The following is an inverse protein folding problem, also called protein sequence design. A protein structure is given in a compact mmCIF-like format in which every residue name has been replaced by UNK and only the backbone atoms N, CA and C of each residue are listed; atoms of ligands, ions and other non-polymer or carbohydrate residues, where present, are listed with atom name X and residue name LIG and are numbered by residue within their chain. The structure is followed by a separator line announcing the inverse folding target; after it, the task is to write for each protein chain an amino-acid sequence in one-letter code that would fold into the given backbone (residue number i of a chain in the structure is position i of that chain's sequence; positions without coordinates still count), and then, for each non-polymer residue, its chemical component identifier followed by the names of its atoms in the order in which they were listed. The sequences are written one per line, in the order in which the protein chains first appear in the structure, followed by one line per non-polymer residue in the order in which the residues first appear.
data_IF_426899046000
#
_entry.id   IF_426899046000
#
_cell.length_a   1.000
_cell.length_b   1.000
_cell.length_c   1.000
_cell.angle_alpha   90.00
_cell.angle_beta   90.00
_cell.angle_gamma   90.00
#
_symmetry.space_group_name_H-M   'P 1'
#
loop_
_entity.id
_entity.type
_entity.pdbx_description
1 polymer ?
#
# COMPACT_ATOMS: atom_id res chain seq x y z
N UNK A 1 16.52 7.43 12.22
CA UNK A 1 16.78 9.53 12.28
C UNK A 1 15.40 9.60 12.05
N UNK A 2 14.17 9.97 12.30
CA UNK A 2 12.98 9.94 11.99
C UNK A 2 13.23 11.86 11.57
N UNK A 3 12.69 11.84 10.02
CA UNK A 3 12.77 13.19 9.52
C UNK A 3 11.63 14.10 10.18
N UNK A 4 11.92 14.67 11.65
CA UNK A 4 10.97 15.70 11.80
C UNK A 4 10.43 16.77 10.83
N UNK A 5 8.84 16.75 10.92
CA UNK A 5 8.53 17.43 9.37
C UNK A 5 9.01 18.93 10.00
N UNK A 6 9.43 19.61 8.40
CA UNK A 6 10.02 21.34 8.29
C UNK A 6 8.36 21.89 8.34
N UNK A 7 8.63 22.65 9.25
CA UNK A 7 7.42 24.08 9.45
C UNK A 7 7.73 25.26 8.67
N UNK A 8 6.19 26.31 8.39
CA UNK A 8 6.81 27.68 8.05
C UNK A 8 8.02 28.11 8.33
N UNK A 9 8.98 28.41 8.28
CA UNK A 9 9.80 29.06 8.27
C UNK A 9 9.57 30.81 9.22
N UNK A 10 10.29 30.77 10.44
CA UNK A 10 10.30 32.33 10.46
C UNK A 10 10.67 33.15 9.99
N UNK A 11 10.64 35.16 9.80
CA UNK A 11 11.06 35.45 9.00
C UNK A 11 12.84 35.51 9.47
N UNK A 12 12.90 35.00 10.38
CA UNK A 12 14.48 35.09 10.88
C UNK A 12 15.48 34.67 10.06
N UNK A 13 14.53 32.89 10.33
CA UNK A 13 15.20 31.89 9.31
C UNK A 13 15.29 32.05 7.90
N UNK A 14 14.21 32.90 7.63
CA UNK A 14 14.13 32.93 6.26
C UNK A 14 15.33 34.31 5.81
N UNK A 15 15.77 35.26 6.61
CA UNK A 15 17.11 35.94 6.12
C UNK A 15 18.09 35.18 6.56
N UNK A 16 17.90 34.28 7.18
CA UNK A 16 19.14 33.54 7.35
C UNK A 16 19.63 32.09 6.31
N UNK A 17 18.23 31.96 5.71
CA UNK A 17 18.41 30.86 5.27
C UNK A 17 18.61 31.21 3.09
N UNK A 18 18.40 33.09 3.28
CA UNK A 18 18.58 33.25 1.99
C UNK A 18 20.47 34.30 1.86
N UNK A 19 20.87 34.41 3.05
CA UNK A 19 21.81 34.65 2.85
C UNK A 19 22.97 33.55 2.90
N UNK A 20 23.08 32.41 3.37
CA UNK A 20 23.52 31.27 2.87
C UNK A 20 23.09 30.42 2.19
N UNK A 21 22.06 30.79 1.13
CA UNK A 21 21.51 29.35 0.33
C UNK A 21 22.69 29.11 -0.95
N UNK A 22 23.61 29.89 -1.21
CA UNK A 22 24.65 29.48 -1.87
C UNK A 22 25.29 28.19 -1.43
N UNK A 23 25.22 27.99 -0.35
CA UNK A 23 25.87 27.22 0.29
C UNK A 23 25.31 25.92 0.04
N UNK A 24 24.35 25.36 -1.16
CA UNK A 24 23.77 24.36 -1.61
C UNK A 24 24.33 24.07 -2.62
N UNK A 25 24.88 25.16 -3.40
CA UNK A 25 25.49 24.80 -5.01
C UNK A 25 27.22 24.53 -4.35
N UNK A 26 27.35 25.22 -3.63
CA UNK A 26 29.00 24.74 -2.92
C UNK A 26 28.90 23.68 -2.50
N UNK A 27 28.02 22.96 -1.53
CA UNK A 27 28.10 21.01 -1.66
C UNK A 27 27.70 20.83 -2.91
N UNK A 28 26.94 20.97 -3.64
CA UNK A 28 26.27 20.21 -4.66
C UNK A 28 27.61 19.43 -5.70
N UNK A 29 28.09 20.90 -5.94
CA UNK A 29 29.36 21.07 -7.04
C UNK A 29 30.81 20.25 -6.35
N UNK A 30 30.73 20.19 -4.96
CA UNK A 30 31.79 19.96 -4.16
C UNK A 30 31.98 18.78 -4.60
N UNK A 31 30.69 17.84 -4.45
CA UNK A 31 30.13 16.33 -4.00
C UNK A 31 29.94 16.16 -5.72
N UNK A 32 30.31 16.72 -6.83
CA UNK A 32 29.98 16.58 -8.43
C UNK A 32 28.62 16.08 -8.37
N UNK A 33 27.88 16.40 -7.54
CA UNK A 33 26.48 15.93 -8.15
C UNK A 33 25.59 17.01 -9.01
N UNK A 34 24.88 16.45 -9.91
CA UNK A 34 24.24 17.53 -10.84
C UNK A 34 23.11 18.17 -10.05
N UNK A 35 22.66 19.56 -10.48
CA UNK A 35 22.04 20.56 -9.53
C UNK A 35 21.04 20.16 -9.88
N UNK A 36 20.26 19.77 -10.97
CA UNK A 36 18.87 19.73 -11.36
C UNK A 36 18.42 18.62 -10.89
N UNK A 37 19.02 17.35 -10.85
CA UNK A 37 19.03 15.79 -10.18
C UNK A 37 18.39 16.37 -8.70
N UNK A 38 19.33 17.24 -7.59
CA UNK A 38 19.61 17.01 -6.11
C UNK A 38 19.16 18.34 -5.67
N UNK A 39 19.35 19.28 -5.89
CA UNK A 39 18.86 20.71 -5.42
C UNK A 39 17.49 20.49 -4.34
N UNK A 40 16.26 19.57 -5.27
CA UNK A 40 15.31 20.06 -4.46
C UNK A 40 15.35 18.84 -3.15
N UNK A 41 16.56 17.86 -3.38
CA UNK A 41 16.61 17.01 -2.08
C UNK A 41 17.50 17.83 -0.89
N UNK A 42 18.08 18.55 -1.68
CA UNK A 42 19.42 18.97 -1.15
C UNK A 42 18.60 20.17 -0.19
N UNK A 43 17.60 21.06 -0.69
CA UNK A 43 17.32 22.45 -0.28
C UNK A 43 16.55 22.03 1.46
N UNK A 44 15.83 20.69 1.41
CA UNK A 44 15.39 20.61 1.77
C UNK A 44 15.79 20.01 3.62
N UNK A 45 17.22 19.41 3.24
CA UNK A 45 18.12 19.08 4.05
C UNK A 45 19.09 20.59 4.38
N UNK A 46 19.06 21.27 3.92
CA UNK A 46 19.25 22.65 3.67
C UNK A 46 18.78 23.88 4.98
N UNK A 47 17.27 23.75 5.17
CA UNK A 47 16.03 24.42 5.51
C UNK A 47 15.93 23.62 6.74
N UNK A 48 16.01 22.44 7.21
CA UNK A 48 16.14 21.85 7.41
C UNK A 48 17.00 22.19 8.88
N UNK A 49 18.54 22.31 8.42
CA UNK A 49 19.51 23.06 9.11
C UNK A 49 19.49 24.21 9.68
N UNK A 50 18.27 25.26 8.38
CA UNK A 50 18.28 26.40 9.48
C UNK A 50 17.24 26.33 10.24
N UNK A 51 16.50 25.50 10.45
CA UNK A 51 15.66 25.75 11.26
C UNK A 51 16.24 24.71 13.24
N UNK A 52 17.19 23.83 12.49
CA UNK A 52 17.94 22.85 13.57
C UNK A 52 18.80 24.43 14.43
N UNK A 53 19.63 24.92 13.48
CA UNK A 53 20.24 25.89 14.38
C UNK A 53 19.88 27.02 15.03
N UNK A 54 18.75 27.58 14.76
CA UNK A 54 18.05 28.79 15.45
C UNK A 54 17.40 28.00 16.63
N UNK A 55 16.90 26.97 16.19
CA UNK A 55 15.91 26.52 17.14
C UNK A 55 16.74 25.70 18.41
N UNK A 56 17.80 25.37 18.07
CA UNK A 56 18.86 24.56 19.57
C UNK A 56 19.64 25.52 19.36
N UNK A 57 20.21 25.71 20.75
CA UNK A 57 21.17 26.81 21.31
C UNK A 57 22.62 25.81 21.03
N UNK A 58 21.84 24.43 21.37
CA UNK A 58 23.39 23.60 21.87
C UNK A 58 24.00 23.34 20.13
N UNK A 59 23.16 23.75 19.05
CA UNK A 59 23.77 23.35 17.59
C UNK A 59 24.68 24.57 17.53
N UNK A 60 24.47 25.44 18.15
CA UNK A 60 25.34 26.59 17.56
C UNK A 60 27.19 26.59 18.22
N UNK A 61 26.73 25.44 18.88
CA UNK A 61 28.27 25.51 19.16
C UNK A 61 29.12 25.14 18.22
N UNK A 62 28.51 24.49 17.02
CA UNK A 62 29.02 24.34 15.89
C UNK A 62 28.56 25.18 15.07
N UNK A 63 29.90 25.51 13.75
CA UNK A 63 29.65 25.80 12.65
C UNK A 63 28.27 25.49 12.31
N UNK A 64 27.48 26.14 11.59
CA UNK A 64 26.43 26.05 10.75
C UNK A 64 26.71 25.33 9.14
N UNK A 65 27.61 25.68 8.78
CA UNK A 65 28.30 24.73 7.38
C UNK A 65 28.62 23.35 7.56
N UNK A 66 29.27 23.00 8.96
CA UNK A 66 28.40 21.59 9.44
C UNK A 66 27.66 21.08 9.51
N UNK A 67 26.90 21.62 10.26
CA UNK A 67 25.37 21.07 10.63
C UNK A 67 24.28 21.02 9.11
N UNK A 68 24.54 22.16 8.19
CA UNK A 68 23.69 22.20 6.90
C UNK A 68 24.53 20.79 5.92
N UNK A 69 26.26 20.52 6.12
CA UNK A 69 26.50 19.63 5.10
C UNK A 69 26.02 17.94 5.65
N UNK A 70 25.90 17.82 6.71
CA UNK A 70 25.26 16.99 7.61
C UNK A 70 23.70 16.55 7.26
N UNK A 71 22.75 17.57 7.80
CA UNK A 71 21.64 17.19 7.41
C UNK A 71 21.32 17.53 5.62
N UNK A 72 22.29 17.81 4.85
CA UNK A 72 21.97 17.97 3.01
C UNK A 72 22.33 16.21 2.89
N UNK A 73 23.61 15.78 3.30
CA UNK A 73 23.75 14.36 3.21
C UNK A 73 23.02 13.67 3.55
N UNK A 74 22.25 13.55 5.20
CA UNK A 74 21.07 12.58 5.23
C UNK A 74 20.10 12.68 4.71
N UNK A 75 19.94 13.51 4.09
CA UNK A 75 18.61 13.66 2.82
C UNK A 75 18.77 13.25 1.94
N UNK A 76 19.92 13.41 1.50
CA UNK A 76 20.16 12.66 -0.07
C UNK A 76 20.03 10.98 0.06
N UNK A 77 20.91 11.06 1.33
CA UNK A 77 20.80 9.59 1.46
C UNK A 77 19.83 8.70 1.90
N UNK A 78 18.49 9.37 2.61
CA UNK A 78 17.31 8.97 2.35
C UNK A 78 17.00 8.99 1.00
N UNK A 79 16.83 10.06 0.25
CA UNK A 79 15.88 9.80 -1.33
C UNK A 79 16.97 8.70 -1.53
N UNK A 80 18.41 8.53 -1.70
CA UNK A 80 18.87 7.01 -2.55
C UNK A 80 18.57 5.99 -2.07
N UNK A 81 18.05 5.87 -0.44
CA UNK A 81 17.51 4.63 0.07
C UNK A 81 15.65 4.29 -0.71
N UNK A 82 15.26 5.32 -0.55
CA UNK A 82 14.00 5.26 -1.21
C UNK A 82 14.00 4.98 -2.50
N UNK A 83 14.60 5.96 -3.80
CA UNK A 83 15.07 5.22 -4.65
C UNK A 83 15.27 3.29 -5.09
N UNK A 84 16.70 3.07 -4.20
CA UNK A 84 16.63 2.13 -4.11
C UNK A 84 15.90 0.61 -3.17
N UNK A 85 15.05 1.26 -3.02
CA UNK A 85 13.76 0.32 -2.29
C UNK A 85 13.27 -0.97 -3.38
N UNK A 86 13.72 -1.83 -3.42
CA UNK A 86 12.81 -3.44 -4.11
C UNK A 86 11.59 -3.01 -5.14
N UNK A 87 10.76 -2.53 -4.17
CA UNK A 87 9.50 -2.07 -4.97
C UNK A 87 9.13 -1.57 -5.56
N UNK A 88 10.12 -0.35 -5.97
CA UNK A 88 10.27 0.61 -6.92
C UNK A 88 11.64 0.94 -7.72
N UNK A 89 12.25 -0.70 -7.61
CA UNK A 89 13.34 -0.83 -8.74
C UNK A 89 12.87 -2.14 -9.07
N UNK A 90 11.45 -2.38 -9.39
CA UNK A 90 10.88 -3.80 -9.67
C UNK A 90 11.19 -3.54 -10.96
N UNK A 91 12.13 -4.70 -11.64
CA UNK A 91 12.73 -4.43 -13.23
C UNK A 91 11.51 -4.61 -14.27
N UNK A 92 11.61 -3.50 -15.20
CA UNK A 92 10.66 -2.85 -16.21
C UNK A 92 11.15 -3.38 -17.18
N UNK A 93 11.52 -5.06 -17.35
CA UNK A 93 11.57 -5.72 -18.54
C UNK A 93 10.81 -5.18 -19.50
N UNK A 94 11.40 -4.98 -20.58
CA UNK A 94 10.23 -4.57 -22.04
C UNK A 94 10.02 -5.73 -22.07
N UNK A 95 8.74 -5.91 -22.17
CA UNK A 95 7.67 -7.21 -22.21
C UNK A 95 8.12 -7.33 -23.99
N UNK A 96 8.94 -8.44 -23.91
CA UNK A 96 8.65 -8.91 -25.42
C UNK A 96 7.74 -9.78 -25.57
N UNK A 97 6.58 -10.00 -26.38
CA UNK A 97 5.64 -10.11 -26.63
C UNK A 97 5.80 -11.96 -27.33
N UNK A 98 7.52 -12.48 -26.28
CA UNK A 98 7.24 -14.14 -26.39
C UNK A 98 6.26 -14.86 -25.96
N UNK A 99 5.60 -15.63 -26.86
CA UNK A 99 4.42 -16.35 -26.69
C UNK A 99 4.53 -17.42 -25.55
N UNK A 100 5.15 -16.84 -24.49
CA UNK A 100 5.00 -17.73 -23.12
C UNK A 100 3.77 -17.59 -22.94
N UNK A 101 2.80 -18.38 -22.87
CA UNK A 101 1.92 -18.66 -22.20
C UNK A 101 1.24 -18.11 -20.65
N UNK A 102 0.61 -17.54 -20.05
CA UNK A 102 0.88 -16.84 -19.03
C UNK A 102 1.20 -18.18 -17.47
N UNK A 103 0.66 -19.05 -18.01
CA UNK A 103 1.28 -20.73 -17.05
C UNK A 103 2.56 -21.02 -16.86
N UNK A 104 3.59 -20.50 -17.80
CA UNK A 104 5.04 -20.66 -17.82
C UNK A 104 5.72 -19.70 -16.44
N UNK A 105 4.76 -18.42 -16.57
CA UNK A 105 5.51 -17.80 -15.15
C UNK A 105 4.61 -17.98 -13.98
N UNK A 106 3.01 -18.56 -14.12
CA UNK A 106 2.70 -18.68 -12.75
C UNK A 106 2.21 -20.05 -12.88
N UNK A 107 3.10 -21.31 -12.67
CA UNK A 107 2.74 -22.54 -12.93
C UNK A 107 1.59 -23.65 -12.02
N UNK A 108 1.43 -22.49 -10.86
CA UNK A 108 0.09 -23.28 -10.44
C UNK A 108 -1.34 -22.13 -10.65
N UNK A 109 -1.31 -21.31 -11.59
CA UNK A 109 -2.37 -21.02 -12.08
C UNK A 109 -3.75 -21.80 -12.73
N UNK A 110 -3.21 -22.60 -13.69
CA UNK A 110 -3.58 -23.95 -14.24
C UNK A 110 -4.57 -24.74 -13.25
N UNK A 111 -4.05 -24.72 -12.21
CA UNK A 111 -4.95 -25.82 -11.27
C UNK A 111 -5.53 -24.94 -10.35
N UNK A 112 -4.97 -23.45 -9.86
CA UNK A 112 -6.25 -22.91 -9.08
C UNK A 112 -7.18 -22.53 -9.92
N UNK A 113 -7.24 -22.28 -11.34
CA UNK A 113 -8.51 -22.19 -12.57
C UNK A 113 -9.20 -23.51 -12.04
N UNK A 114 -9.03 -25.15 -12.18
CA UNK A 114 -9.13 -26.04 -12.45
C UNK A 114 -9.84 -25.87 -10.99
N UNK A 115 -9.35 -25.84 -9.99
CA UNK A 115 -9.81 -25.74 -9.09
C UNK A 115 -11.45 -25.10 -8.54
N UNK A 116 -11.33 -23.53 -8.98
CA UNK A 116 -12.21 -22.40 -8.92
C UNK A 116 -13.52 -23.24 -10.02
N UNK A 117 -13.00 -23.97 -11.11
CA UNK A 117 -13.96 -24.30 -11.91
C UNK A 117 -15.14 -25.57 -11.57
N UNK A 118 -14.63 -26.47 -10.17
CA UNK A 118 -14.83 -27.41 -10.20
C UNK A 118 -15.79 -27.03 -8.52
N UNK A 119 -15.24 -26.11 -7.78
CA UNK A 119 -16.10 -25.41 -6.81
C UNK A 119 -16.89 -24.05 -7.62
N UNK A 120 -17.19 -24.03 -8.49
CA UNK A 120 -18.12 -23.55 -9.11
C UNK A 120 -19.40 -24.77 -9.77
N UNK A 121 -19.16 -25.44 -10.58
CA UNK A 121 -19.76 -26.53 -10.64
C UNK A 121 -20.52 -27.22 -9.75
N UNK A 122 -19.95 -27.80 -8.13
CA UNK A 122 -20.38 -27.89 -7.06
C UNK A 122 -21.36 -26.54 -6.40
N UNK A 123 -20.73 -25.44 -6.60
CA UNK A 123 -21.82 -25.07 -6.16
C UNK A 123 -23.06 -24.94 -6.83
N UNK A 124 -23.16 -24.40 -8.38
CA UNK A 124 -24.33 -24.68 -9.36
C UNK A 124 -25.26 -25.80 -8.98
N UNK A 125 -24.76 -26.97 -8.65
CA UNK A 125 -25.45 -28.25 -8.21
C UNK A 125 -26.33 -27.93 -7.06
N UNK A 126 -25.19 -27.68 -5.97
CA UNK A 126 -26.23 -27.21 -4.44
C UNK A 126 -27.35 -26.18 -4.87
N UNK A 127 -27.16 -24.99 -5.72
CA UNK A 127 -27.97 -23.74 -5.91
C UNK A 127 -29.59 -24.31 -6.80
N UNK A 128 -29.36 -25.33 -7.51
CA UNK A 128 -30.67 -26.77 -7.94
C UNK A 128 -31.48 -26.86 -6.87
N UNK A 129 -30.38 -27.60 -5.69
CA UNK A 129 -31.23 -28.20 -4.66
C UNK A 129 -32.50 -26.94 -3.61
N UNK A 130 -32.13 -25.70 -3.74
CA UNK A 130 -32.54 -24.68 -2.89
C UNK A 130 -33.72 -24.03 -4.01
N UNK A 131 -34.62 -23.54 -2.65
CA UNK A 131 -35.71 -22.76 -2.89
C UNK A 131 -35.50 -21.60 -3.46
N UNK A 132 -35.81 -20.60 -4.33
CA UNK A 132 -35.73 -19.55 -4.97
C UNK A 132 -35.43 -18.63 -3.54
N UNK A 133 -36.19 -18.35 -2.27
CA UNK A 133 -35.86 -17.87 -1.23
C UNK A 133 -35.04 -18.20 -0.23
N UNK A 134 -34.47 -19.58 -0.43
CA UNK A 134 -33.40 -20.08 0.31
C UNK A 134 -31.80 -19.02 -0.74
N UNK A 135 -31.96 -19.17 -2.00
CA UNK A 135 -31.32 -18.76 -2.92
C UNK A 135 -30.58 -17.16 -2.91
N UNK A 136 -32.01 -16.85 -2.32
CA UNK A 136 -31.77 -15.14 -2.10
C UNK A 136 -31.37 -14.90 -0.46
N UNK A 137 -31.30 -15.34 0.13
CA UNK A 137 -30.85 -15.89 1.71
C UNK A 137 -29.41 -15.92 1.30
N UNK A 138 -28.98 -17.13 0.83
CA UNK A 138 -27.35 -17.12 0.71
C UNK A 138 -26.86 -16.22 -0.67
N UNK A 139 -27.47 -15.64 -1.18
CA UNK A 139 -26.64 -14.25 -2.10
C UNK A 139 -26.52 -13.22 -1.30
N UNK A 140 -27.86 -12.74 -0.82
CA UNK A 140 -27.74 -12.23 0.43
C UNK A 140 -26.08 -11.80 1.03
N UNK A 141 -26.14 -13.22 2.15
CA UNK A 141 -25.23 -13.35 2.94
C UNK A 141 -23.44 -13.52 2.39
N UNK A 142 -23.41 -13.92 1.19
CA UNK A 142 -22.45 -13.92 0.29
C UNK A 142 -22.06 -12.47 -0.29
N UNK A 143 -23.15 -11.32 -0.30
CA UNK A 143 -23.13 -10.12 -0.83
C UNK A 143 -22.09 -9.29 0.60
N UNK A 144 -21.96 -9.89 1.79
CA UNK A 144 -21.41 -9.55 2.81
C UNK A 144 -23.03 -8.70 3.98
N UNK A 145 -24.03 -8.94 3.48
CA UNK A 145 -24.84 -8.63 4.47
C UNK A 145 -25.04 -9.59 5.83
N UNK A 146 -25.32 -8.99 6.85
CA UNK A 146 -26.00 -8.99 8.13
C UNK A 146 -27.16 -10.17 8.15
N UNK A 147 -27.36 -11.11 9.11
CA UNK A 147 -28.77 -11.60 9.64
C UNK A 147 -29.86 -10.78 10.14
N UNK A 148 -29.57 -9.71 10.21
CA UNK A 148 -30.39 -8.85 10.44
C UNK A 148 -31.09 -8.27 9.46
N UNK A 149 -29.96 -7.45 8.59
CA UNK A 149 -30.49 -7.19 7.03
C UNK A 149 -31.18 -7.75 6.09
N UNK A 150 -30.78 -9.13 6.42
CA UNK A 150 -31.50 -10.36 5.32
C UNK A 150 -32.56 -11.05 5.91
N UNK A 151 -33.05 -10.73 7.01
CA UNK A 151 -34.59 -10.79 7.69
C UNK A 151 -35.15 -9.81 7.20
N UNK A 152 -34.98 -8.59 7.64
CA UNK A 152 -35.70 -7.12 7.02
C UNK A 152 -35.47 -7.00 5.24
N UNK A 153 -35.04 -7.50 4.86
CA UNK A 153 -34.80 -7.79 3.19
C UNK A 153 -35.88 -8.63 2.40
N UNK A 154 -35.70 -10.33 3.56
CA UNK A 154 -36.57 -11.10 3.04
C UNK A 154 -37.85 -11.53 3.85
N UNK A 155 -38.34 -10.12 4.18
CA UNK A 155 -39.20 -10.35 5.46
C UNK A 155 -39.42 -11.65 6.27
N UNK A 156 -38.55 -12.08 6.80
CA UNK A 156 -38.50 -13.09 7.63
C UNK A 156 -37.52 -12.79 9.05
N UNK A 157 -38.12 -13.64 10.30
CA UNK A 157 -37.13 -13.03 11.24
C UNK A 157 -35.61 -14.13 11.44
N UNK A 158 -34.90 -13.09 12.11
CA UNK A 158 -33.35 -13.18 12.26
C UNK A 158 -33.24 -15.10 12.51
N UNK A 159 -33.86 -15.34 13.83
CA UNK A 159 -34.09 -16.90 13.42
C UNK A 159 -34.43 -17.34 12.15
N UNK A 160 -35.29 -17.13 11.93
CA UNK A 160 -35.54 -17.54 10.28
C UNK A 160 -34.67 -18.16 9.61
N UNK A 161 -33.86 -16.79 9.01
CA UNK A 161 -32.44 -16.81 8.88
C UNK A 161 -31.70 -17.88 9.06
N UNK A 162 -31.20 -17.88 10.44
CA UNK A 162 -30.53 -18.75 11.06
C UNK A 162 -31.29 -20.36 10.55
N UNK A 163 -31.79 -20.37 10.71
CA UNK A 163 -32.74 -21.86 10.47
C UNK A 163 -32.68 -22.24 9.73
N UNK A 164 -32.64 -21.63 8.28
CA UNK A 164 -32.67 -21.84 7.04
C UNK A 164 -30.66 -22.20 6.80
N UNK A 165 -30.11 -21.03 7.34
CA UNK A 165 -28.58 -21.49 6.59
C UNK A 165 -28.58 -23.15 7.77
N UNK A 166 -28.74 -23.01 8.76
CA UNK A 166 -28.66 -24.43 8.93
C UNK A 166 -29.60 -25.86 8.58
N UNK A 167 -30.74 -25.76 7.95
CA UNK A 167 -31.00 -26.89 7.18
C UNK A 167 -29.89 -26.64 6.01
N UNK A 168 -29.87 -25.71 5.38
CA UNK A 168 -29.07 -25.71 4.00
C UNK A 168 -27.40 -26.63 4.55
N UNK A 169 -26.93 -26.00 5.32
CA UNK A 169 -25.59 -26.81 5.63
C UNK A 169 -26.23 -28.31 5.82
N UNK A 170 -27.31 -28.75 6.56
CA UNK A 170 -27.29 -29.95 7.23
C UNK A 170 -27.44 -30.65 5.53
N UNK A 171 -28.55 -29.97 4.70
CA UNK A 171 -28.66 -30.45 3.19
C UNK A 171 -27.12 -30.94 2.11
N UNK A 172 -26.66 -30.02 2.61
CA UNK A 172 -25.06 -29.68 1.88
C UNK A 172 -23.85 -30.99 2.13
N UNK A 173 -23.81 -30.91 3.78
CA UNK A 173 -23.49 -32.50 4.00
C UNK A 173 -23.94 -33.74 3.74
N UNK A 174 -25.70 -33.63 3.51
CA UNK A 174 -26.03 -34.84 3.30
C UNK A 174 -25.90 -35.37 2.08
N UNK A 175 -25.47 -34.43 0.59
CA UNK A 175 -25.14 -34.31 -0.55
C UNK A 175 -23.87 -34.90 -0.77
N UNK A 176 -22.58 -34.18 0.20
CA UNK A 176 -21.22 -34.11 -0.30
C UNK A 176 -20.96 -35.48 1.02
N UNK A 177 -21.75 -36.57 1.15
CA UNK A 177 -21.85 -37.81 1.27
C UNK A 177 -22.22 -38.82 0.40
N UNK A 178 -23.17 -38.65 -0.84
CA UNK A 178 -23.17 -38.93 -1.72
C UNK A 178 -22.41 -38.77 -2.73
N UNK A 179 -21.07 -39.77 -2.52
CA UNK A 179 -20.40 -40.17 -4.35
C UNK A 179 -21.13 -40.04 -5.15
N UNK A 180 -21.18 -39.15 -6.10
CA UNK A 180 -21.34 -39.20 -8.00
C UNK A 180 -19.97 -39.61 -8.27
#
# INVERSE_FOLDING_TARGET
MIMKALHPLTEEQRIFAEKHHDFIYQYLNGRHLNIEDYYDTAVFGYLKAVQDYLEKPELQQYRFSTIARIAMRDALATEWKKQNRPMRRAYLEEYQEDTAELDVFLPVRQERLAEAMDDRNRLLALLAYLTPKERQVVHLQADGYTYHEIAEICNITSHGVHSRFYRLRRKVRSLDGMEV
#
